data_IF_027649591308
#
_entry.id   IF_027649591308
#
_cell.length_a   1.000
_cell.length_b   1.000
_cell.length_c   1.000
_cell.angle_alpha   90.00
_cell.angle_beta   90.00
_cell.angle_gamma   90.00
#
_symmetry.space_group_name_H-M   'P 1'
#
loop_
_entity.id
_entity.type
_entity.pdbx_description
1 polymer ?
#
# COMPACT_ATOMS: atom_id res chain seq x y z
N UNK A 1 -52.30 7.39 -11.19
CA UNK A 1 -51.50 8.63 -10.54
C UNK A 1 -50.44 7.99 -9.50
N UNK A 2 -48.91 7.94 -9.43
CA UNK A 2 -48.24 7.84 -8.14
C UNK A 2 -48.45 8.56 -7.25
N UNK A 3 -49.04 8.17 -5.78
CA UNK A 3 -49.12 8.78 -4.43
C UNK A 3 -47.74 9.53 -4.45
N UNK A 4 -47.38 10.60 -3.70
CA UNK A 4 -46.40 11.46 -3.44
C UNK A 4 -45.95 10.75 -2.27
N UNK A 5 -44.39 11.02 -1.72
CA UNK A 5 -43.93 10.60 -0.94
C UNK A 5 -44.17 11.37 0.36
N UNK A 6 -45.29 10.96 1.00
CA UNK A 6 -45.37 11.52 2.69
C UNK A 6 -43.74 12.45 3.10
N UNK A 7 -43.82 13.78 3.18
CA UNK A 7 -42.62 14.10 4.10
C UNK A 7 -41.89 13.56 5.05
N UNK A 8 -40.45 13.85 5.13
CA UNK A 8 -39.95 13.18 5.98
C UNK A 8 -39.80 14.57 7.18
N UNK A 9 -40.37 14.39 8.27
CA UNK A 9 -40.79 14.45 9.73
C UNK A 9 -39.34 15.12 9.88
N UNK A 10 -38.64 16.62 9.54
CA UNK A 10 -37.60 17.08 9.65
C UNK A 10 -37.51 17.58 11.37
N UNK A 11 -38.48 17.20 12.54
CA UNK A 11 -38.77 17.37 13.52
C UNK A 11 -39.03 16.36 14.42
N UNK A 12 -39.10 15.03 14.51
CA UNK A 12 -39.67 14.02 15.16
C UNK A 12 -38.27 13.84 15.87
N UNK A 13 -37.79 13.64 17.32
CA UNK A 13 -37.36 12.93 18.04
C UNK A 13 -36.70 11.79 17.25
N UNK A 14 -35.36 10.80 17.49
CA UNK A 14 -35.38 9.91 16.87
C UNK A 14 -35.85 8.83 17.68
N UNK A 15 -36.93 8.12 17.62
CA UNK A 15 -38.15 7.53 18.32
C UNK A 15 -36.75 5.91 18.36
N UNK A 16 -36.95 5.85 19.76
CA UNK A 16 -36.45 4.17 20.26
C UNK A 16 -36.97 3.26 18.97
N UNK A 17 -35.83 2.78 18.36
CA UNK A 17 -36.05 1.60 17.20
C UNK A 17 -36.08 0.21 18.00
N UNK A 18 -37.18 -0.73 17.68
CA UNK A 18 -37.12 -1.92 18.70
C UNK A 18 -35.45 -2.80 17.59
N UNK A 19 -34.90 -3.32 18.23
CA UNK A 19 -34.11 -4.01 17.67
C UNK A 19 -34.38 -4.96 16.23
N UNK A 20 -35.74 -5.56 16.07
CA UNK A 20 -35.93 -6.63 15.29
C UNK A 20 -36.76 -5.56 14.41
N UNK A 21 -37.11 -4.24 14.37
CA UNK A 21 -37.82 -3.96 13.63
C UNK A 21 -37.22 -3.65 12.12
N UNK A 22 -38.46 -3.46 11.03
CA UNK A 22 -38.04 -2.99 9.71
C UNK A 22 -37.44 -2.14 9.54
N UNK A 23 -37.21 -0.63 10.37
CA UNK A 23 -36.33 -0.21 10.00
C UNK A 23 -34.94 0.08 10.51
N UNK A 24 -35.13 -0.91 11.75
CA UNK A 24 -33.12 -1.26 12.69
C UNK A 24 -32.62 -2.51 11.25
N UNK A 25 -33.98 -3.22 10.82
CA UNK A 25 -32.77 -3.89 9.62
C UNK A 25 -32.50 -3.28 8.24
N UNK A 26 -32.88 -2.10 8.20
CA UNK A 26 -33.36 -1.10 6.97
C UNK A 26 -31.27 -0.48 7.37
N UNK A 27 -31.38 -0.49 8.76
CA UNK A 27 -30.30 0.80 9.22
C UNK A 27 -29.03 -0.26 8.99
N UNK A 28 -29.23 -1.34 9.42
CA UNK A 28 -28.14 -2.50 9.43
C UNK A 28 -27.16 -2.98 8.31
N UNK A 29 -28.76 -3.10 7.28
CA UNK A 29 -28.47 -2.65 5.63
C UNK A 29 -27.41 -2.15 5.48
N UNK A 30 -28.05 -0.44 5.34
CA UNK A 30 -27.49 0.63 5.12
C UNK A 30 -25.64 0.53 5.70
N UNK A 31 -25.54 0.09 6.72
CA UNK A 31 -24.31 0.48 7.69
C UNK A 31 -23.67 -0.84 6.42
N UNK A 32 -24.26 -2.09 6.74
CA UNK A 32 -23.19 -2.64 5.72
C UNK A 32 -22.57 -2.59 4.44
N UNK A 33 -23.52 -2.09 3.53
CA UNK A 33 -23.23 -1.17 2.39
C UNK A 33 -22.32 -0.14 2.54
N UNK A 34 -22.11 0.74 3.63
CA UNK A 34 -21.43 1.61 3.74
C UNK A 34 -19.97 1.03 3.98
N UNK A 35 -20.37 0.39 4.96
CA UNK A 35 -19.05 -0.62 5.63
C UNK A 35 -18.03 -1.00 4.36
N UNK A 36 -18.67 -1.77 3.56
CA UNK A 36 -18.16 -2.36 2.31
C UNK A 36 -17.43 -1.83 1.10
N UNK A 37 -18.23 -0.37 1.03
CA UNK A 37 -17.73 0.60 0.08
C UNK A 37 -16.33 1.31 0.74
N UNK A 38 -16.77 1.86 2.32
CA UNK A 38 -15.46 2.11 2.82
C UNK A 38 -14.01 1.27 2.64
N UNK A 39 -14.25 -0.07 3.04
CA UNK A 39 -13.48 -0.72 2.88
C UNK A 39 -12.67 -0.96 1.61
N UNK A 40 -13.53 -0.92 0.36
CA UNK A 40 -13.15 -1.53 -1.01
C UNK A 40 -12.18 0.29 -1.13
N UNK A 41 -12.51 1.42 -1.08
CA UNK A 41 -11.57 2.65 -1.02
C UNK A 41 -10.35 2.43 0.01
N UNK A 42 -10.24 1.82 0.66
CA UNK A 42 -9.06 1.59 1.70
C UNK A 42 -8.34 0.84 1.17
N UNK A 43 -9.09 -0.07 0.56
CA UNK A 43 -7.66 -1.06 0.08
C UNK A 43 -7.43 -0.85 -1.18
N UNK A 44 -7.97 0.15 -1.93
CA UNK A 44 -7.46 1.01 -3.28
C UNK A 44 -6.46 2.18 -2.92
N UNK A 45 -6.59 3.22 -1.29
CA UNK A 45 -5.94 3.85 -1.48
C UNK A 45 -4.76 2.91 -0.81
N UNK A 46 -4.53 1.57 -0.13
CA UNK A 46 -3.16 1.21 0.30
C UNK A 46 -2.69 0.88 -0.76
N UNK A 47 -3.11 0.09 -2.37
CA UNK A 47 -2.41 -0.12 -3.67
C UNK A 47 -1.65 1.05 -3.86
N UNK A 48 -2.47 2.38 -3.72
CA UNK A 48 -1.98 3.17 -4.33
C UNK A 48 -0.69 4.07 -3.62
N UNK A 49 -1.05 4.40 -2.55
CA UNK A 49 0.01 3.96 -1.56
C UNK A 49 1.12 3.54 -1.46
N UNK A 50 1.24 2.37 -1.70
CA UNK A 50 2.30 1.13 -1.93
C UNK A 50 2.92 1.84 -3.26
N UNK A 51 2.29 1.81 -4.18
CA UNK A 51 3.31 2.60 -5.77
C UNK A 51 3.72 4.13 -5.62
N UNK A 52 3.10 4.69 -4.66
CA UNK A 52 3.55 5.92 -4.09
C UNK A 52 4.75 5.66 -3.39
N UNK A 53 4.76 5.16 -2.62
CA UNK A 53 5.99 4.32 -1.92
C UNK A 53 7.05 4.19 -2.49
N UNK A 54 6.78 3.12 -3.30
CA UNK A 54 7.95 2.85 -4.04
C UNK A 54 8.48 4.00 -4.88
N UNK A 55 7.44 4.67 -6.16
CA UNK A 55 7.84 5.95 -6.44
C UNK A 55 8.87 6.80 -6.11
N UNK A 56 8.23 7.07 -4.80
CA UNK A 56 9.27 7.99 -3.33
C UNK A 56 10.51 7.28 -3.21
N UNK A 57 10.67 6.46 -3.34
CA UNK A 57 12.08 5.74 -3.05
C UNK A 57 13.08 5.91 -4.38
N UNK A 58 12.39 5.45 -5.43
CA UNK A 58 13.26 6.25 -6.99
C UNK A 58 13.35 7.57 -6.69
N UNK A 59 12.60 8.06 -6.60
CA UNK A 59 12.96 9.74 -6.65
C UNK A 59 13.94 9.88 -5.73
N UNK A 60 13.87 9.67 -4.60
CA UNK A 60 15.08 10.20 -3.32
C UNK A 60 16.37 9.61 -3.30
N UNK A 61 16.73 8.59 -4.44
CA UNK A 61 17.55 7.59 -4.95
C UNK A 61 18.55 8.29 -6.39
N UNK A 62 17.50 9.08 -7.01
CA UNK A 62 17.47 10.14 -8.00
C UNK A 62 19.32 10.83 -7.77
N UNK A 63 19.79 11.27 -8.80
CA UNK A 63 21.04 12.14 -8.37
C UNK A 63 20.26 13.44 -9.11
N UNK A 64 20.44 14.21 -8.57
CA UNK A 64 19.66 15.54 -9.37
C UNK A 64 20.15 15.87 -10.34
N UNK A 65 21.71 16.21 -10.42
CA UNK A 65 22.47 16.53 -11.42
C UNK A 65 22.97 15.52 -13.05
N UNK A 66 22.53 14.61 -12.61
CA UNK A 66 22.36 13.60 -13.89
C UNK A 66 21.34 14.02 -14.80
N UNK A 67 21.85 14.07 -16.08
CA UNK A 67 21.06 14.44 -17.41
C UNK A 67 19.90 13.58 -17.95
N UNK A 68 20.27 12.36 -17.64
CA UNK A 68 19.69 11.12 -18.22
C UNK A 68 20.38 9.50 -17.51
N UNK A 69 19.72 9.17 -17.90
CA UNK A 69 20.25 7.10 -17.36
C UNK A 69 20.36 6.36 -17.99
N UNK A 70 21.61 5.52 -18.14
CA UNK A 70 21.50 4.48 -19.21
C UNK A 70 20.87 3.33 -18.82
N UNK A 71 21.37 2.19 -19.47
CA UNK A 71 20.26 1.27 -19.04
C UNK A 71 21.38 0.18 -17.85
N UNK A 72 21.84 0.35 -18.00
CA UNK A 72 23.03 -0.04 -16.78
C UNK A 72 22.91 0.59 -15.49
N UNK A 73 22.79 1.71 -15.58
CA UNK A 73 22.45 2.51 -14.67
C UNK A 73 21.11 2.21 -13.65
N UNK A 74 20.05 2.14 -14.87
CA UNK A 74 18.84 1.90 -14.13
C UNK A 74 18.85 0.21 -13.59
N UNK A 75 19.23 -0.74 -14.21
CA UNK A 75 19.62 -1.64 -13.56
C UNK A 75 20.59 -1.73 -12.05
N UNK A 76 21.48 -1.05 -12.00
CA UNK A 76 22.55 -0.91 -10.91
C UNK A 76 21.21 0.34 -10.04
N UNK A 77 20.45 0.80 -9.73
CA UNK A 77 19.27 1.96 -9.18
C UNK A 77 18.07 0.58 -8.93
N UNK A 78 17.99 -0.12 -9.44
CA UNK A 78 16.70 -1.63 -9.31
C UNK A 78 17.60 -2.50 -8.41
N UNK A 79 18.84 -2.43 -8.29
CA UNK A 79 19.68 -3.47 -7.53
C UNK A 79 19.51 -3.08 -6.42
N UNK A 80 19.92 -1.47 -6.39
CA UNK A 80 19.67 -0.85 -4.63
C UNK A 80 18.23 -1.25 -4.10
N UNK A 81 17.64 -0.69 -4.61
CA UNK A 81 15.83 -0.50 -4.43
C UNK A 81 15.69 -2.58 -3.96
N UNK A 82 16.05 -3.53 -5.00
CA UNK A 82 16.07 -4.93 -4.54
C UNK A 82 16.74 -4.79 -3.16
N UNK A 83 17.88 -4.58 -2.86
CA UNK A 83 18.40 -4.41 -1.66
C UNK A 83 18.55 -3.28 -0.66
N UNK A 84 17.05 -2.43 -0.67
CA UNK A 84 16.71 -1.84 0.16
C UNK A 84 16.46 -1.89 1.88
N UNK A 85 15.86 -3.30 1.86
CA UNK A 85 15.61 -4.22 2.94
C UNK A 85 16.92 -4.73 3.62
N UNK A 86 18.64 -4.68 3.23
CA UNK A 86 19.44 -5.48 3.66
C UNK A 86 19.91 -5.26 5.05
N UNK A 87 19.79 -3.54 5.33
CA UNK A 87 20.33 -3.34 6.33
C UNK A 87 19.29 -3.53 7.75
N UNK A 88 17.72 -3.37 7.41
CA UNK A 88 16.77 -4.00 8.52
C UNK A 88 16.69 -5.87 8.64
N UNK A 89 17.19 -6.35 7.84
CA UNK A 89 17.45 -7.64 7.75
C UNK A 89 18.89 -8.09 8.38
N UNK A 90 19.71 -7.27 8.48
CA UNK A 90 21.52 -7.61 9.09
C UNK A 90 20.85 -6.93 10.22
N UNK A 91 20.42 -5.89 11.05
CA UNK A 91 19.44 -5.65 12.13
C UNK A 91 19.16 -6.57 12.96
N UNK A 92 17.97 -7.19 12.30
CA UNK A 92 17.23 -8.21 13.18
C UNK A 92 18.48 -9.42 13.15
N UNK A 93 19.01 -10.23 11.93
CA UNK A 93 19.81 -11.00 12.11
C UNK A 93 20.36 -11.13 13.61
N UNK A 94 21.40 -10.13 13.61
CA UNK A 94 22.39 -9.40 14.86
C UNK A 94 21.55 -9.39 16.20
N UNK A 95 20.45 -8.72 16.18
CA UNK A 95 19.54 -8.93 17.37
C UNK A 95 19.47 -10.85 17.47
N UNK A 96 19.08 -11.12 16.81
CA UNK A 96 18.38 -12.66 16.97
C UNK A 96 19.92 -13.92 17.45
N UNK A 97 20.71 -13.28 16.75
CA UNK A 97 22.29 -13.99 17.20
C UNK A 97 22.84 -13.91 18.63
N UNK A 98 22.47 -12.65 19.15
CA UNK A 98 22.59 -12.46 20.60
C UNK A 98 22.00 -13.50 21.24
N UNK A 99 23.20 -14.91 22.09
CA UNK A 99 22.35 -16.15 22.73
C UNK A 99 21.84 -15.54 24.22
N UNK A 100 20.95 -14.97 23.80
CA UNK A 100 19.27 -14.91 24.94
C UNK A 100 18.29 -16.52 25.80
N UNK A 101 17.99 -16.63 26.63
CA UNK A 101 17.10 -17.36 26.59
C UNK A 101 15.55 -17.18 26.01
N UNK A 102 15.09 -16.19 25.40
CA UNK A 102 14.04 -15.29 24.57
C UNK A 102 14.07 -16.03 22.84
N UNK A 103 12.54 -16.69 22.60
CA UNK A 103 12.52 -16.45 21.71
C UNK A 103 12.83 -15.11 20.25
N UNK A 104 13.26 -16.00 18.94
CA UNK A 104 13.19 -15.07 17.66
C UNK A 104 11.95 -14.46 17.41
N UNK A 105 12.85 -12.98 18.25
CA UNK A 105 12.46 -11.57 17.69
C UNK A 105 12.17 -11.36 16.38
N UNK A 106 11.11 -10.40 16.03
CA UNK A 106 11.14 -9.77 14.34
C UNK A 106 10.78 -10.68 13.57
N UNK A 107 9.97 -12.40 13.72
CA UNK A 107 10.13 -13.12 12.96
C UNK A 107 8.82 -12.93 11.85
N UNK A 108 8.00 -12.24 11.78
CA UNK A 108 6.90 -11.90 11.06
C UNK A 108 7.09 -10.69 10.56
N UNK A 109 8.01 -10.29 10.78
CA UNK A 109 8.69 -8.96 9.73
C UNK A 109 9.60 -9.16 8.58
N UNK A 110 10.85 -10.33 9.15
CA UNK A 110 11.86 -10.82 8.55
C UNK A 110 10.99 -11.43 7.07
N UNK A 111 9.66 -12.53 7.57
CA UNK A 111 9.44 -13.46 7.02
C UNK A 111 8.79 -12.32 5.51
N UNK A 112 7.80 -11.41 6.11
CA UNK A 112 6.88 -10.13 5.20
C UNK A 112 8.53 -10.34 4.01
N UNK A 113 9.01 -9.32 4.76
CA UNK A 113 10.59 -8.41 3.58
C UNK A 113 11.25 -9.91 3.06
N UNK A 114 11.35 -11.28 3.50
CA UNK A 114 12.25 -12.42 2.56
C UNK A 114 11.20 -12.63 1.12
N UNK A 115 10.19 -12.30 1.55
CA UNK A 115 8.70 -12.76 0.61
C UNK A 115 8.75 -11.68 -0.54
N UNK A 116 8.66 -10.60 0.18
CA UNK A 116 8.55 -9.46 -0.98
C UNK A 116 9.82 -8.91 -2.22
N UNK A 117 10.94 -9.40 -1.13
CA UNK A 117 12.10 -9.47 -1.95
C UNK A 117 12.28 -10.29 -3.16
N UNK A 118 12.06 -11.80 -2.41
CA UNK A 118 11.66 -13.05 -3.34
C UNK A 118 11.20 -13.04 -4.75
N UNK A 119 9.42 -12.18 -4.21
CA UNK A 119 9.11 -11.58 -5.39
C UNK A 119 9.21 -10.83 -6.62
N UNK A 120 9.98 -9.57 -5.66
CA UNK A 120 10.50 -8.70 -6.70
C UNK A 120 12.08 -9.16 -7.14
N UNK A 121 12.50 -9.90 -6.70
CA UNK A 121 13.58 -10.53 -7.45
C UNK A 121 13.02 -11.14 -8.70
N UNK A 122 12.11 -12.73 -9.13
CA UNK A 122 11.67 -13.17 -9.27
C UNK A 122 10.72 -12.34 -10.24
N UNK A 123 10.43 -10.94 -10.32
CA UNK A 123 9.59 -10.09 -11.22
C UNK A 123 10.69 -9.48 -12.19
N UNK A 124 11.97 -9.16 -11.53
CA UNK A 124 13.27 -8.51 -11.94
C UNK A 124 14.32 -9.24 -13.35
N UNK A 125 14.01 -10.80 -12.58
CA UNK A 125 14.69 -11.67 -14.08
C UNK A 125 13.29 -12.32 -14.99
N UNK A 126 12.64 -12.66 -14.95
CA UNK A 126 11.48 -13.07 -15.23
C UNK A 126 11.16 -12.29 -16.80
N UNK A 127 10.42 -11.00 -16.30
CA UNK A 127 9.31 -10.44 -17.24
C UNK A 127 9.81 -8.93 -17.10
N UNK A 128 10.63 -8.69 -15.90
CA UNK A 128 11.06 -7.07 -15.79
C UNK A 128 9.85 -6.66 -14.45
N UNK A 129 11.17 -5.48 -14.24
CA UNK A 129 10.09 -4.45 -12.67
C UNK A 129 9.66 -3.22 -13.23
N UNK A 130 8.52 -2.82 -12.89
CA UNK A 130 7.97 -1.59 -13.69
C UNK A 130 8.56 -0.48 -12.56
N UNK A 131 9.21 0.11 -13.21
CA UNK A 131 10.00 1.28 -12.44
C UNK A 131 9.62 2.82 -13.34
N UNK A 132 9.77 3.65 -12.94
CA UNK A 132 9.41 5.08 -13.96
C UNK A 132 10.71 4.98 -14.76
N UNK A 133 10.08 5.52 -15.81
CA UNK A 133 11.48 5.96 -17.20
C UNK A 133 12.35 6.93 -16.87
N UNK A 134 13.33 6.58 -16.26
CA UNK A 134 14.57 7.33 -16.30
C UNK A 134 15.58 7.54 -17.00
N UNK A 135 14.99 6.56 -18.08
CA UNK A 135 16.10 6.69 -19.54
C UNK A 135 15.43 8.32 -20.45
N UNK A 136 14.49 8.29 -20.43
CA UNK A 136 14.07 9.46 -21.40
C UNK A 136 14.12 10.54 -20.42
N UNK A 137 14.80 11.67 -20.82
CA UNK A 137 15.25 13.03 -20.19
C UNK A 137 13.55 13.62 -19.92
N UNK A 138 12.80 13.89 -21.06
CA UNK A 138 10.92 14.47 -20.88
C UNK A 138 10.75 14.19 -19.18
N UNK A 139 10.53 12.39 -19.19
CA UNK A 139 9.86 11.67 -18.09
C UNK A 139 10.97 11.97 -17.15
N UNK A 140 12.05 11.82 -16.72
CA UNK A 140 12.73 12.03 -15.62
C UNK A 140 12.60 13.57 -15.22
N UNK A 141 12.41 14.46 -16.15
CA UNK A 141 12.40 16.39 -15.91
C UNK A 141 11.04 16.19 -14.90
N UNK A 142 9.88 15.30 -15.28
CA UNK A 142 8.66 15.50 -14.75
C UNK A 142 8.35 14.71 -14.02
N UNK A 143 9.25 13.70 -13.25
CA UNK A 143 9.61 12.48 -12.14
C UNK A 143 10.40 13.28 -10.85
N UNK A 144 11.10 13.84 -11.35
CA UNK A 144 11.71 14.96 -10.35
C UNK A 144 11.14 15.74 -9.26
#
# INVERSE_FOLDING_TARGET
MPKALKGKSAGREKKVIHPYSRKAAQITREAHKQEKKEKLKNEKALRLNLIGEKLQWFQNHLDPKKGGYSKKDACELIERYLNRFSSELEQIELHNSIKDRQGRRHCSRETVIKQTVERERQQYEGYGLEIPDILNASNLKTFR
#
